data_IF_841212219271
#
_entry.id   IF_841212219271
#
_cell.length_a   1.000
_cell.length_b   1.000
_cell.length_c   1.000
_cell.angle_alpha   90.00
_cell.angle_beta   90.00
_cell.angle_gamma   90.00
#
_symmetry.space_group_name_H-M   'P 1'
#
loop_
_entity.id
_entity.type
_entity.pdbx_description
1 polymer ?
#
# COMPACT_ATOMS: atom_id res chain seq x y z
N UNK A 1 1.21 27.07 19.90
CA UNK A 1 1.84 27.59 21.28
C UNK A 1 2.91 27.89 20.75
N UNK A 2 3.81 28.85 20.97
CA UNK A 2 5.15 29.10 21.28
C UNK A 2 5.79 28.43 22.98
N UNK A 3 7.10 28.72 22.96
CA UNK A 3 7.46 28.53 24.14
C UNK A 3 6.90 29.61 25.32
N UNK A 4 6.78 30.70 25.20
CA UNK A 4 6.21 31.74 25.74
C UNK A 4 5.04 31.86 26.35
N UNK A 5 4.41 31.02 24.91
CA UNK A 5 2.61 31.14 25.33
C UNK A 5 2.59 30.04 26.12
N UNK A 6 3.29 29.04 26.00
CA UNK A 6 3.01 27.90 27.25
C UNK A 6 3.47 28.11 28.54
N UNK A 7 4.60 28.83 28.74
CA UNK A 7 5.24 29.57 30.23
C UNK A 7 4.40 30.70 30.61
N UNK A 8 3.37 31.13 29.78
CA UNK A 8 2.30 32.04 30.64
C UNK A 8 1.00 31.42 30.92
N UNK A 9 0.71 30.01 30.42
CA UNK A 9 -0.63 28.98 30.40
C UNK A 9 -0.09 27.92 31.74
N UNK A 10 0.88 27.79 32.16
CA UNK A 10 1.60 27.16 32.87
C UNK A 10 1.89 27.85 34.30
N UNK A 11 2.05 29.43 33.70
CA UNK A 11 2.09 30.34 35.33
C UNK A 11 0.74 30.35 35.48
N UNK A 12 -0.18 30.48 34.59
CA UNK A 12 -1.39 30.82 35.27
C UNK A 12 -2.19 29.98 35.88
N UNK A 13 -1.83 28.49 35.22
CA UNK A 13 -2.26 27.44 35.59
C UNK A 13 -2.01 27.25 37.64
N UNK A 14 -0.82 27.42 37.64
CA UNK A 14 -0.03 27.68 38.88
C UNK A 14 -0.34 29.14 39.97
N UNK A 15 -1.49 29.82 39.42
CA UNK A 15 -1.81 30.96 39.94
C UNK A 15 -3.12 30.79 40.92
N UNK A 16 -3.43 29.56 40.00
CA UNK A 16 -4.96 29.44 40.36
C UNK A 16 -5.09 28.53 42.20
N UNK A 17 -6.35 29.05 42.98
CA UNK A 17 -6.61 28.31 44.03
C UNK A 17 -6.16 26.63 43.42
N UNK A 18 -6.06 25.75 44.62
CA UNK A 18 -5.64 24.68 45.09
C UNK A 18 -6.46 23.82 44.25
N UNK A 19 -8.28 24.00 44.64
CA UNK A 19 -9.24 23.30 44.40
C UNK A 19 -9.14 23.56 42.86
N UNK A 20 -9.04 24.65 42.09
CA UNK A 20 -9.13 24.79 40.82
C UNK A 20 -7.84 24.22 40.04
N UNK A 21 -6.87 24.35 40.44
CA UNK A 21 -5.82 23.76 40.12
C UNK A 21 -5.82 22.17 39.68
N UNK A 22 -6.60 21.29 41.28
CA UNK A 22 -6.36 20.03 40.83
C UNK A 22 -7.22 19.74 39.70
N UNK A 23 -8.62 19.95 39.57
CA UNK A 23 -9.28 20.12 38.50
C UNK A 23 -9.06 20.15 37.01
N UNK A 24 -8.46 21.30 37.41
CA UNK A 24 -7.61 21.66 35.86
C UNK A 24 -6.65 20.52 35.17
N UNK A 25 -5.96 20.15 36.68
CA UNK A 25 -4.83 18.77 36.45
C UNK A 25 -5.11 17.73 36.27
N UNK A 26 -6.11 17.47 36.91
CA UNK A 26 -7.08 16.07 36.46
C UNK A 26 -7.30 15.68 35.03
N UNK A 27 -7.71 16.57 34.31
CA UNK A 27 -7.70 16.60 32.57
C UNK A 27 -6.42 16.21 32.42
N UNK A 28 -5.14 16.18 32.76
CA UNK A 28 -3.79 15.75 32.64
C UNK A 28 -3.20 14.73 33.21
N UNK A 29 -4.06 14.17 34.60
CA UNK A 29 -4.18 12.73 34.51
C UNK A 29 -4.50 11.46 34.05
N UNK A 30 -4.29 10.58 34.24
CA UNK A 30 -4.57 9.38 33.57
C UNK A 30 -4.48 8.99 32.51
N UNK A 31 -3.94 10.08 31.20
CA UNK A 31 -3.84 9.52 30.15
C UNK A 31 -1.98 9.22 30.21
N UNK A 32 -2.06 7.75 30.58
CA UNK A 32 -0.97 7.32 30.36
C UNK A 32 0.29 7.30 28.91
N UNK A 33 0.81 7.09 28.42
CA UNK A 33 1.77 7.14 27.29
C UNK A 33 1.16 6.49 25.93
N UNK A 34 0.10 5.96 26.10
CA UNK A 34 -1.05 5.53 25.20
C UNK A 34 -2.76 5.92 25.45
N UNK A 35 -2.83 7.18 26.37
CA UNK A 35 -4.02 7.54 26.63
C UNK A 35 -4.50 8.31 25.20
N UNK A 36 -5.42 8.05 24.99
CA UNK A 36 -5.96 9.26 24.05
C UNK A 36 -6.37 10.23 25.11
N UNK A 37 -5.54 11.73 24.88
CA UNK A 37 -5.67 13.06 25.10
C UNK A 37 -6.92 13.91 24.46
N UNK A 38 -8.29 14.23 25.81
CA UNK A 38 -9.14 15.04 25.15
C UNK A 38 -8.94 16.11 24.00
N UNK A 39 -9.51 16.06 22.62
CA UNK A 39 -9.48 16.85 21.99
C UNK A 39 -9.14 18.44 22.28
N UNK A 40 -7.84 18.73 22.14
CA UNK A 40 -7.50 20.30 22.99
C UNK A 40 -6.51 20.26 23.71
N UNK A 41 -6.24 19.26 24.72
CA UNK A 41 -5.34 18.99 25.85
C UNK A 41 -4.06 18.80 25.04
N UNK A 42 -3.12 20.08 24.74
CA UNK A 42 -1.82 19.74 24.28
C UNK A 42 -1.34 19.23 25.88
N UNK A 43 -1.39 17.79 25.78
CA UNK A 43 -0.09 17.09 26.53
C UNK A 43 0.82 16.61 25.32
N UNK A 44 2.03 17.81 25.36
CA UNK A 44 3.11 17.38 24.81
C UNK A 44 3.80 15.90 23.85
N UNK A 45 2.69 15.32 23.38
CA UNK A 45 3.09 14.28 21.94
C UNK A 45 2.96 15.08 20.78
N UNK A 46 3.79 15.10 20.22
CA UNK A 46 4.00 15.57 18.51
C UNK A 46 2.94 15.33 17.83
N UNK A 47 1.53 14.64 18.34
CA UNK A 47 0.53 14.97 17.38
C UNK A 47 0.66 15.76 16.26
N UNK A 48 1.73 16.01 15.46
CA UNK A 48 1.60 16.26 13.95
C UNK A 48 0.40 15.63 13.17
N UNK A 49 -0.85 16.55 13.59
CA UNK A 49 -2.51 16.96 12.55
C UNK A 49 -2.29 14.91 12.35
N UNK A 50 -3.82 15.01 13.24
CA UNK A 50 -4.35 13.22 12.95
C UNK A 50 -5.03 13.34 11.45
N UNK A 51 -3.31 12.76 10.83
CA UNK A 51 -3.65 12.60 9.26
C UNK A 51 -5.26 11.20 9.27
N UNK A 52 -5.99 11.79 8.83
CA UNK A 52 -7.08 10.95 8.35
C UNK A 52 -6.64 9.53 7.92
N UNK A 53 -6.27 8.54 8.56
CA UNK A 53 -6.20 7.43 7.91
C UNK A 53 -7.20 7.01 7.04
N UNK A 54 -6.84 5.82 6.11
CA UNK A 54 -7.77 5.20 5.13
C UNK A 54 -9.33 4.47 5.37
N UNK A 55 -9.05 4.24 7.16
CA UNK A 55 -10.04 3.50 7.49
C UNK A 55 -10.99 4.37 7.78
N UNK A 56 -10.97 6.07 7.93
CA UNK A 56 -11.63 6.81 8.50
C UNK A 56 -12.39 7.23 7.36
N UNK A 57 -11.88 7.15 5.88
CA UNK A 57 -13.24 7.58 5.13
C UNK A 57 -13.50 6.72 4.01
N UNK A 58 -12.89 5.71 4.10
CA UNK A 58 -13.18 4.04 3.50
C UNK A 58 -13.06 3.17 4.29
N UNK A 59 -14.45 2.15 3.67
CA UNK A 59 -14.28 0.68 3.95
C UNK A 59 -14.33 -0.44 2.91
N UNK A 60 -14.18 -1.40 3.48
CA UNK A 60 -14.13 -2.91 2.39
C UNK A 60 -15.30 -2.81 2.15
N UNK A 61 -15.55 -3.45 0.79
CA UNK A 61 -16.96 -3.96 0.25
C UNK A 61 -17.23 -5.18 0.68
N UNK A 62 -17.65 -5.46 1.57
CA UNK A 62 -17.87 -7.15 1.78
C UNK A 62 -18.11 -8.62 1.11
N UNK A 63 -19.27 -7.71 -0.06
CA UNK A 63 -19.76 -8.52 -1.05
C UNK A 63 -18.68 -8.65 -1.99
N UNK A 64 -17.19 -8.35 -2.13
CA UNK A 64 -16.17 -8.22 -3.20
C UNK A 64 -15.29 -8.64 -2.58
N UNK A 65 -14.77 -9.25 -0.64
CA UNK A 65 -13.80 -9.21 -0.35
C UNK A 65 -14.16 -10.69 0.64
N UNK A 66 -15.19 -11.32 -0.19
CA UNK A 66 -15.79 -12.63 0.66
C UNK A 66 -16.39 -12.50 1.79
N UNK A 67 -16.82 -11.65 2.17
CA UNK A 67 -17.93 -11.40 3.11
C UNK A 67 -17.27 -10.59 4.26
N UNK A 68 -15.62 -10.82 4.01
CA UNK A 68 -14.96 -10.09 5.19
C UNK A 68 -14.69 -8.78 5.07
N UNK A 69 -14.75 -7.46 6.67
CA UNK A 69 -14.56 -6.27 6.65
C UNK A 69 -13.60 -5.85 6.68
N UNK A 70 -12.40 -6.56 6.61
CA UNK A 70 -10.77 -6.17 6.77
C UNK A 70 -10.06 -6.56 5.41
N UNK A 71 -8.96 -6.14 5.53
CA UNK A 71 -7.66 -7.23 4.51
C UNK A 71 -7.49 -8.41 4.93
N UNK A 72 -7.51 -9.46 4.39
CA UNK A 72 -6.86 -11.06 4.76
C UNK A 72 -6.08 -11.61 3.86
N UNK A 73 -5.27 -12.86 4.44
CA UNK A 73 -4.26 -13.24 3.61
C UNK A 73 -5.02 -14.77 3.75
N UNK A 74 -4.77 -15.83 3.25
CA UNK A 74 -5.46 -17.05 3.64
C UNK A 74 -4.47 -18.12 2.74
N UNK A 75 -4.22 -19.10 3.45
CA UNK A 75 -3.14 -19.94 2.53
C UNK A 75 -3.69 -21.00 1.28
N UNK A 76 -4.07 -20.56 0.10
CA UNK A 76 -4.58 -21.05 -1.20
C UNK A 76 -3.77 -22.52 -1.44
N UNK A 77 -4.29 -23.41 -1.11
CA UNK A 77 -3.16 -24.66 -1.78
C UNK A 77 -3.89 -25.18 -3.20
N UNK A 78 -5.26 -24.63 -3.59
CA UNK A 78 -6.21 -25.19 -4.89
C UNK A 78 -5.16 -24.47 -5.80
N UNK A 79 -5.14 -25.28 -6.95
CA UNK A 79 -4.12 -24.32 -8.49
C UNK A 79 -5.30 -23.28 -8.99
N UNK A 80 -6.19 -23.71 -9.09
CA UNK A 80 -7.51 -22.59 -9.73
C UNK A 80 -7.74 -21.35 -9.01
N UNK A 81 -7.73 -21.32 -7.86
CA UNK A 81 -7.92 -20.31 -6.68
C UNK A 81 -6.72 -19.71 -6.44
N UNK A 82 -5.42 -19.98 -6.53
CA UNK A 82 -4.21 -19.53 -6.94
C UNK A 82 -3.75 -18.63 -8.19
N UNK A 83 -4.73 -19.34 -9.32
CA UNK A 83 -4.39 -18.71 -10.03
C UNK A 83 -5.74 -17.04 -10.47
N UNK A 84 -6.73 -17.50 -9.50
CA UNK A 84 -7.27 -15.92 -9.41
C UNK A 84 -6.78 -15.27 -8.73
N UNK A 85 -5.20 -15.61 -8.01
CA UNK A 85 -4.64 -14.24 -6.60
C UNK A 85 -3.53 -13.41 -8.23
N UNK A 86 -3.57 -12.15 -7.80
CA UNK A 86 -2.46 -11.11 -8.47
C UNK A 86 -1.27 -11.79 -8.45
N UNK A 87 -0.16 -11.71 -9.38
CA UNK A 87 0.89 -12.04 -9.52
C UNK A 87 1.94 -11.20 -9.01
N UNK A 88 2.47 -10.91 -8.42
CA UNK A 88 3.51 -9.88 -7.68
C UNK A 88 5.00 -10.08 -7.71
N UNK A 89 5.89 -9.05 -8.34
CA UNK A 89 6.87 -9.11 -8.60
C UNK A 89 7.90 -8.43 -7.03
N UNK A 90 8.37 -9.35 -6.62
CA UNK A 90 9.24 -9.42 -5.35
C UNK A 90 10.48 -8.96 -5.59
N UNK A 91 11.35 -7.80 -4.96
CA UNK A 91 12.74 -7.27 -5.53
C UNK A 91 13.64 -7.94 -5.93
N UNK A 92 13.72 -9.52 -6.04
CA UNK A 92 14.40 -10.50 -6.75
C UNK A 92 13.62 -10.62 -8.04
N UNK A 93 12.14 -10.87 -8.31
CA UNK A 93 12.25 -10.93 -9.66
C UNK A 93 11.71 -9.88 -10.66
N UNK A 94 11.80 -8.66 -10.05
CA UNK A 94 11.29 -7.32 -10.47
C UNK A 94 12.33 -7.41 -11.83
N UNK A 95 13.51 -7.31 -11.61
CA UNK A 95 14.52 -7.53 -12.18
C UNK A 95 14.69 -8.54 -13.47
N UNK A 96 14.34 -9.58 -13.11
CA UNK A 96 13.84 -10.27 -14.58
C UNK A 96 12.78 -10.18 -15.21
N UNK A 97 11.43 -9.94 -14.51
CA UNK A 97 10.56 -9.20 -15.81
C UNK A 97 10.90 -8.27 -16.33
N UNK A 98 11.33 -7.25 -16.16
CA UNK A 98 11.98 -6.20 -16.58
C UNK A 98 12.99 -6.09 -18.01
N UNK A 99 13.95 -7.24 -17.72
CA UNK A 99 14.87 -7.72 -18.69
C UNK A 99 14.55 -9.02 -19.45
N UNK A 100 13.58 -10.05 -19.35
CA UNK A 100 13.04 -10.87 -20.55
C UNK A 100 11.66 -10.27 -20.72
N UNK A 101 11.23 -9.17 -20.31
CA UNK A 101 10.50 -8.68 -21.15
C UNK A 101 8.70 -8.86 -21.23
N UNK A 102 7.66 -9.07 -22.30
CA UNK A 102 6.87 -9.96 -22.75
C UNK A 102 7.30 -11.35 -22.84
N UNK A 103 5.97 -12.36 -22.34
CA UNK A 103 5.71 -13.56 -22.50
C UNK A 103 5.90 -14.17 -23.66
N UNK A 104 7.14 -14.98 -24.11
CA UNK A 104 7.30 -15.34 -25.35
C UNK A 104 6.34 -16.42 -25.43
N UNK A 105 5.90 -16.10 -27.25
CA UNK A 105 4.26 -17.21 -27.30
C UNK A 105 4.66 -18.30 -27.34
N UNK A 106 3.51 -19.20 -27.06
CA UNK A 106 3.46 -20.59 -26.47
C UNK A 106 4.40 -21.40 -28.01
N UNK A 107 5.16 -22.02 -27.84
CA UNK A 107 6.04 -22.85 -28.57
C UNK A 107 4.77 -24.22 -29.03
N UNK A 108 4.58 -24.03 -30.28
CA UNK A 108 3.37 -24.73 -30.90
C UNK A 108 3.65 -26.57 -30.89
N UNK A 109 3.18 -27.18 -30.31
CA UNK A 109 3.21 -28.74 -30.37
C UNK A 109 4.05 -29.10 -31.92
N UNK A 110 4.95 -30.04 -31.73
CA UNK A 110 5.53 -30.20 -33.20
C UNK A 110 4.68 -30.77 -34.05
N UNK A 111 4.88 -30.60 -35.26
CA UNK A 111 3.69 -31.43 -36.10
C UNK A 111 4.17 -32.86 -36.22
N UNK A 112 3.27 -33.57 -35.26
CA UNK A 112 3.72 -35.07 -35.74
C UNK A 112 3.68 -36.14 -36.78
N UNK A 113 2.67 -35.36 -37.65
CA UNK A 113 2.21 -35.30 -39.17
C UNK A 113 2.78 -34.28 -40.06
N UNK A 114 3.31 -34.42 -41.04
CA UNK A 114 3.62 -33.60 -41.82
C UNK A 114 2.55 -32.80 -42.68
N UNK A 115 2.55 -31.70 -43.43
CA UNK A 115 1.28 -31.05 -43.55
C UNK A 115 1.04 -31.73 -45.18
N UNK A 116 -0.27 -31.97 -45.31
CA UNK A 116 -0.73 -32.91 -46.83
C UNK A 116 -0.36 -31.20 -47.74
N UNK A 117 0.08 -31.49 -49.07
CA UNK A 117 0.42 -30.39 -50.08
C UNK A 117 -1.10 -29.69 -50.19
N UNK A 118 -1.11 -28.34 -50.13
CA UNK A 118 -2.45 -27.93 -50.71
C UNK A 118 -3.28 -27.01 -49.56
N UNK A 119 -2.84 -27.35 -48.04
CA UNK A 119 -3.28 -26.43 -47.11
C UNK A 119 -2.50 -25.32 -46.84
N UNK A 120 -2.66 -23.91 -47.10
CA UNK A 120 -2.19 -22.56 -46.89
C UNK A 120 -1.90 -22.62 -45.08
N UNK A 121 -0.99 -22.98 -44.39
CA UNK A 121 -0.90 -22.92 -43.12
C UNK A 121 -1.18 -21.38 -42.92
N UNK A 122 -1.70 -20.80 -41.75
CA UNK A 122 -1.44 -19.23 -41.66
C UNK A 122 -0.38 -18.43 -41.57
N UNK A 123 0.47 -17.92 -42.40
CA UNK A 123 1.58 -17.34 -41.85
C UNK A 123 1.86 -16.81 -41.01
N UNK A 124 2.53 -17.16 -39.40
CA UNK A 124 3.20 -16.69 -38.41
C UNK A 124 3.65 -15.35 -38.77
N UNK A 125 3.30 -14.61 -37.97
CA UNK A 125 3.07 -13.19 -37.99
C UNK A 125 4.50 -13.27 -37.49
N UNK A 126 5.51 -12.61 -38.25
CA UNK A 126 7.02 -12.19 -38.14
C UNK A 126 6.94 -11.76 -37.00
N UNK A 127 8.07 -12.39 -36.39
CA UNK A 127 8.77 -11.72 -35.11
C UNK A 127 9.17 -10.21 -35.04
N UNK A 128 8.13 -9.50 -34.65
CA UNK A 128 8.52 -7.38 -34.42
C UNK A 128 9.75 -7.76 -33.81
N UNK A 129 11.25 -7.16 -34.52
CA UNK A 129 12.69 -6.96 -33.86
C UNK A 129 12.11 -6.02 -32.43
N UNK A 130 12.64 -5.87 -31.55
CA UNK A 130 12.57 -5.25 -30.27
C UNK A 130 13.40 -4.06 -30.61
N UNK A 131 12.71 -2.79 -30.90
CA UNK A 131 12.56 -1.34 -30.85
C UNK A 131 13.59 -0.85 -29.53
N UNK A 132 14.63 -0.38 -29.68
CA UNK A 132 15.50 0.45 -28.38
C UNK A 132 14.20 0.94 -27.70
N UNK A 133 14.24 0.85 -26.45
CA UNK A 133 14.36 2.13 -25.22
C UNK A 133 13.30 3.59 -25.18
N UNK A 134 12.07 2.58 -25.46
CA UNK A 134 10.39 3.49 -24.62
C UNK A 134 9.93 2.37 -23.87
N UNK A 135 9.38 2.51 -22.77
CA UNK A 135 8.37 1.60 -22.27
C UNK A 135 6.90 2.12 -22.76
N UNK A 136 6.71 1.92 -24.09
CA UNK A 136 5.29 1.95 -24.89
C UNK A 136 4.34 1.21 -23.61
N UNK A 137 2.96 1.80 -23.44
CA UNK A 137 1.86 1.36 -22.34
C UNK A 137 1.52 0.08 -22.68
N UNK A 138 2.24 -0.87 -24.06
CA UNK A 138 1.30 -1.63 -24.85
C UNK A 138 2.68 -2.86 -24.00
N UNK A 139 4.01 -2.35 -23.53
CA UNK A 139 5.27 -2.97 -23.29
C UNK A 139 4.63 -3.27 -21.96
N UNK A 140 4.51 -2.85 -20.65
CA UNK A 140 4.33 -2.51 -19.82
C UNK A 140 3.05 -3.13 -19.20
N UNK A 141 2.24 -3.38 -20.20
CA UNK A 141 0.86 -4.21 -19.67
C UNK A 141 1.62 -5.72 -20.30
N UNK A 142 2.45 -5.88 -20.94
CA UNK A 142 2.48 -7.33 -21.55
C UNK A 142 3.47 -7.90 -20.69
N UNK A 143 4.52 -7.14 -19.73
CA UNK A 143 5.09 -7.67 -18.85
C UNK A 143 4.52 -7.97 -17.67
N UNK A 144 3.16 -7.14 -17.58
CA UNK A 144 2.44 -7.62 -16.32
C UNK A 144 1.24 -8.60 -16.40
N UNK A 145 1.39 -9.01 -17.73
CA UNK A 145 0.45 -10.27 -18.35
C UNK A 145 1.25 -11.21 -17.82
N UNK A 146 2.63 -11.09 -18.03
CA UNK A 146 3.45 -11.94 -18.30
C UNK A 146 3.61 -12.36 -16.89
N UNK A 147 3.88 -11.61 -16.00
CA UNK A 147 3.75 -12.17 -13.96
C UNK A 147 2.49 -12.41 -14.04
N UNK A 148 1.50 -12.10 -14.37
CA UNK A 148 0.15 -12.87 -13.88
C UNK A 148 0.31 -14.32 -14.36
N UNK A 149 0.79 -14.61 -15.87
CA UNK A 149 0.55 -15.97 -16.37
C UNK A 149 1.56 -16.75 -15.18
N UNK A 150 2.88 -16.61 -14.97
CA UNK A 150 4.12 -17.33 -14.59
C UNK A 150 4.11 -17.34 -13.43
N UNK A 151 4.38 -15.72 -12.79
CA UNK A 151 4.57 -15.96 -11.41
C UNK A 151 4.49 -16.68 -10.24
N UNK A 152 5.55 -17.28 -9.84
CA UNK A 152 5.45 -18.22 -8.49
C UNK A 152 4.60 -17.18 -7.16
N UNK A 153 5.11 -15.88 -6.83
CA UNK A 153 4.54 -14.75 -6.29
C UNK A 153 3.14 -14.57 -6.18
N UNK A 154 2.25 -14.66 -5.49
CA UNK A 154 0.89 -14.39 -5.73
C UNK A 154 0.32 -14.00 -4.28
N UNK A 155 -0.45 -12.78 -4.17
CA UNK A 155 -0.97 -12.63 -2.95
C UNK A 155 -2.63 -12.13 -3.41
N UNK A 156 -3.48 -12.08 -2.49
CA UNK A 156 -4.71 -11.39 -3.00
C UNK A 156 -4.75 -10.02 -2.26
N UNK A 157 -4.03 -9.58 -1.37
CA UNK A 157 -3.58 -7.80 -1.21
C UNK A 157 -2.30 -7.98 -1.31
N UNK A 158 -1.77 -7.04 -1.49
CA UNK A 158 -0.45 -6.25 -1.85
C UNK A 158 -0.10 -6.14 -0.26
N UNK A 159 1.01 -6.83 -0.15
CA UNK A 159 1.76 -6.82 1.46
C UNK A 159 2.22 -5.07 1.64
N UNK A 160 1.65 -4.44 2.58
CA UNK A 160 2.48 -3.13 2.86
C UNK A 160 3.43 -3.33 2.81
N UNK A 161 4.30 -1.90 2.59
CA UNK A 161 5.57 -1.89 2.70
C UNK A 161 6.56 -1.86 3.93
N UNK A 162 7.75 -2.56 4.41
CA UNK A 162 8.31 -2.44 5.36
C UNK A 162 8.43 -0.47 5.73
N UNK A 163 7.92 0.26 6.85
CA UNK A 163 7.93 1.10 7.61
C UNK A 163 9.59 1.93 7.21
N UNK A 164 9.18 3.33 6.93
CA UNK A 164 10.79 3.69 6.71
C UNK A 164 11.68 3.53 7.91
N UNK A 165 13.20 2.87 7.80
CA UNK A 165 13.89 3.09 8.27
C UNK A 165 14.12 1.87 9.88
N UNK A 166 12.95 0.95 9.64
CA UNK A 166 12.63 0.10 10.41
C UNK A 166 13.71 -1.15 10.82
N UNK A 167 14.75 -0.83 9.89
CA UNK A 167 15.62 -2.13 10.12
C UNK A 167 16.86 -1.69 10.55
N UNK A 168 17.21 -0.06 10.93
CA UNK A 168 18.19 0.74 11.39
C UNK A 168 17.67 0.62 12.92
N UNK A 169 18.92 -0.13 13.36
CA UNK A 169 19.10 -0.70 14.79
C UNK A 169 19.47 0.82 15.38
N UNK A 170 18.73 1.49 16.22
CA UNK A 170 19.07 2.79 16.57
C UNK A 170 18.26 3.12 17.66
N UNK A 171 18.06 4.39 18.05
CA UNK A 171 17.15 5.61 18.22
C UNK A 171 17.70 6.39 17.00
N UNK A 172 16.80 6.99 16.03
CA UNK A 172 16.68 8.11 15.34
C UNK A 172 16.94 9.24 16.13
N UNK A 173 17.84 9.86 16.02
CA UNK A 173 18.36 11.82 16.28
C UNK A 173 16.86 12.68 16.08
N UNK A 174 16.92 13.52 16.39
CA UNK A 174 15.26 14.80 16.32
C UNK A 174 15.49 14.77 14.73
N UNK A 175 16.16 15.30 14.43
CA UNK A 175 16.51 15.46 12.42
C UNK A 175 15.62 14.44 12.10
N UNK A 176 16.36 12.92 12.06
CA UNK A 176 15.99 11.65 11.78
C UNK A 176 14.64 11.32 11.42
N UNK A 177 14.59 11.61 13.28
CA UNK A 177 12.66 11.22 13.76
C UNK A 177 12.22 12.31 12.51
N UNK A 178 11.97 13.59 12.28
CA UNK A 178 11.18 14.39 11.80
C UNK A 178 11.36 13.74 10.41
N UNK A 179 12.03 13.31 9.71
CA UNK A 179 12.61 12.83 8.18
C UNK A 179 11.91 11.24 8.20
N UNK A 180 11.61 10.45 8.95
CA UNK A 180 10.84 9.03 9.44
C UNK A 180 9.53 9.03 9.38
N UNK A 181 8.77 10.56 9.89
CA UNK A 181 7.71 10.89 10.22
C UNK A 181 7.02 11.44 9.00
N UNK A 182 8.03 12.27 8.06
CA UNK A 182 7.63 12.84 6.62
C UNK A 182 7.41 12.27 5.85
N UNK A 183 8.00 10.61 5.55
CA UNK A 183 8.58 9.67 4.92
C UNK A 183 7.15 8.52 5.09
N UNK A 184 6.81 8.49 6.33
CA UNK A 184 5.17 7.67 6.91
C UNK A 184 4.14 8.58 6.31
N UNK A 185 4.34 10.03 6.68
CA UNK A 185 2.85 10.42 5.85
C UNK A 185 2.74 10.08 4.50
N UNK A 186 4.13 10.83 3.87
CA UNK A 186 4.19 10.46 2.15
C UNK A 186 3.70 9.04 1.76
N UNK A 187 4.03 7.85 2.26
CA UNK A 187 3.36 6.09 1.72
C UNK A 187 2.01 6.58 2.63
N UNK A 188 1.77 7.01 3.62
CA UNK A 188 -0.02 7.06 4.05
C UNK A 188 -0.59 7.55 2.55
N UNK A 189 0.15 9.11 2.43
CA UNK A 189 -0.96 10.10 1.24
C UNK A 189 -0.92 9.31 0.21
N UNK A 190 0.18 8.62 -0.38
CA UNK A 190 0.41 7.72 -1.33
C UNK A 190 -0.87 6.49 -1.42
N UNK A 191 -1.15 5.57 -0.58
CA UNK A 191 -1.82 4.79 0.00
C UNK A 191 -3.16 5.34 0.38
N UNK A 192 -3.78 6.44 0.18
CA UNK A 192 -4.91 6.86 0.38
C UNK A 192 -5.26 7.20 -1.35
N UNK A 193 -4.12 7.92 -2.04
CA UNK A 193 -4.71 8.09 -3.08
C UNK A 193 -4.55 7.14 -4.30
N UNK A 194 -4.01 6.21 -4.37
CA UNK A 194 -4.13 4.61 -4.69
C UNK A 194 -5.15 4.17 -4.05
N UNK A 195 -6.02 4.18 -2.96
CA UNK A 195 -7.32 3.54 -2.65
C UNK A 195 -8.31 4.34 -3.49
N UNK A 196 -8.05 5.97 -3.65
CA UNK A 196 -9.10 6.66 -4.12
C UNK A 196 -9.14 6.89 -5.49
N UNK A 197 -7.88 5.96 -6.45
CA UNK A 197 -7.65 5.75 -7.49
C UNK A 197 -8.38 4.78 -8.29
N UNK A 198 -8.31 3.58 -7.19
CA UNK A 198 -9.49 2.47 -7.79
C UNK A 198 -10.67 2.52 -6.91
N UNK A 199 -11.90 3.42 -7.08
CA UNK A 199 -13.09 3.08 -6.30
C UNK A 199 -13.80 1.97 -6.69
N UNK A 200 -14.98 1.53 -5.76
CA UNK A 200 -15.48 0.35 -6.22
C UNK A 200 -16.46 0.53 -7.43
N UNK A 201 -16.35 1.44 -7.99
CA UNK A 201 -16.82 1.53 -9.29
C UNK A 201 -16.17 0.64 -10.46
N UNK A 202 -15.05 0.72 -10.40
CA UNK A 202 -14.04 -0.16 -11.26
C UNK A 202 -14.30 -1.15 -11.05
N UNK A 203 -14.02 -2.33 -12.03
CA UNK A 203 -14.57 -3.81 -11.67
C UNK A 203 -13.58 -4.62 -10.81
N UNK A 204 -12.30 -3.78 -10.20
CA UNK A 204 -11.35 -4.76 -9.45
C UNK A 204 -11.70 -3.69 -8.37
N UNK A 205 -12.02 -2.59 -8.21
CA UNK A 205 -12.45 -1.66 -6.74
C UNK A 205 -13.08 -2.27 -5.70
N UNK A 206 -12.29 -2.61 -4.55
CA UNK A 206 -12.66 -3.26 -3.35
C UNK A 206 -13.17 -2.00 -2.14
N UNK A 207 -12.54 -0.82 -2.01
CA UNK A 207 -12.95 -0.26 -1.15
C UNK A 207 -13.78 0.82 -1.57
N UNK A 208 -14.88 0.61 -0.60
CA UNK A 208 -16.23 2.27 -0.77
C UNK A 208 -15.91 3.07 0.09
N UNK A 209 -16.37 4.26 -0.18
CA UNK A 209 -16.21 5.23 0.48
C UNK A 209 -17.22 5.77 1.49
N UNK A 210 -17.24 5.75 2.58
CA UNK A 210 -17.89 5.63 3.71
C UNK A 210 -18.63 6.94 3.59
N UNK A 211 -20.18 6.49 3.84
CA UNK A 211 -21.30 7.96 3.78
C UNK A 211 -21.95 8.81 4.47
#
# INVERSE_FOLDING_TARGET
>A
MTKEEREAHFKQLRSKPYAEYKKAYEAYKGHGRYGQLPTGLLIFTYREDEDDDINSAYELDEARNDGMSGPFDEVVRNKEARQRLHGIDCSCCKAYYEAVGPLPPRLKAPLWKSPTPGQSQPQARRHLSASPVTPSKSRTKAIEDHRQHISRHRHKWIPPATPPDYWKIGFPDTQQTKDINQRAREIRAAKMKRVEEIPGNKADGRYRKKQ
#
